data_IF_745290916951
#
_entry.id   IF_745290916951
#
_cell.length_a   1.000
_cell.length_b   1.000
_cell.length_c   1.000
_cell.angle_alpha   90.00
_cell.angle_beta   90.00
_cell.angle_gamma   90.00
#
_symmetry.space_group_name_H-M   'P 1'
#
loop_
_entity.id
_entity.type
_entity.pdbx_description
1 polymer ?
#
# COMPACT_ATOMS: atom_id res chain seq x y z
N UNK A 1 -36.93 -13.24 23.92
CA UNK A 1 -36.36 -12.54 22.70
C UNK A 1 -35.58 -11.26 22.32
N UNK A 2 -34.52 -11.97 21.56
CA UNK A 2 -33.44 -10.78 21.46
C UNK A 2 -33.42 -9.84 20.44
N UNK A 3 -33.03 -8.59 20.20
CA UNK A 3 -32.45 -8.06 19.37
C UNK A 3 -30.97 -7.01 19.13
N UNK A 4 -30.24 -7.98 18.91
CA UNK A 4 -28.54 -7.86 18.42
C UNK A 4 -28.41 -6.61 17.09
N UNK A 5 -29.73 -5.73 17.19
CA UNK A 5 -29.57 -4.81 15.76
C UNK A 5 -29.34 -3.31 16.09
N UNK A 6 -28.42 -2.94 16.55
CA UNK A 6 -27.95 -1.52 17.28
C UNK A 6 -26.50 -1.09 15.75
N UNK A 7 -26.47 0.21 15.67
CA UNK A 7 -25.45 -0.09 14.67
C UNK A 7 -24.38 0.25 15.00
N UNK A 8 -23.45 -0.76 14.75
CA UNK A 8 -21.73 -0.72 14.99
C UNK A 8 -21.44 -0.12 13.63
N UNK A 9 -21.94 1.33 13.96
CA UNK A 9 -20.83 2.55 13.06
C UNK A 9 -20.94 3.40 13.59
N UNK A 10 -19.63 3.35 14.65
CA UNK A 10 -18.86 4.28 14.94
C UNK A 10 -18.41 5.30 13.55
N UNK A 11 -18.75 6.94 13.60
CA UNK A 11 -18.77 7.37 12.28
C UNK A 11 -17.26 7.76 12.51
N UNK A 12 -16.39 6.56 11.95
CA UNK A 12 -15.14 7.10 11.14
C UNK A 12 -14.63 7.98 10.56
N UNK A 13 -14.68 9.45 10.46
CA UNK A 13 -14.59 10.67 9.38
C UNK A 13 -13.52 10.60 8.89
N UNK A 14 -13.15 10.74 7.87
CA UNK A 14 -11.65 10.99 7.06
C UNK A 14 -10.95 11.94 8.00
N UNK A 15 -11.64 13.02 8.71
CA UNK A 15 -10.88 14.01 9.73
C UNK A 15 -10.53 13.44 10.99
N UNK A 16 -11.23 12.20 11.41
CA UNK A 16 -10.10 11.60 12.78
C UNK A 16 -8.74 11.12 12.30
N UNK A 17 -8.28 11.27 10.92
CA UNK A 17 -6.59 10.97 10.70
C UNK A 17 -6.51 11.95 9.91
N UNK A 18 -6.15 13.09 10.76
CA UNK A 18 -5.12 14.17 9.88
C UNK A 18 -4.10 13.88 9.26
N UNK A 19 -3.51 12.84 9.37
CA UNK A 19 -2.01 12.40 8.82
C UNK A 19 -2.76 11.59 7.94
N UNK A 20 -3.48 11.32 7.03
CA UNK A 20 -3.76 10.52 6.15
C UNK A 20 -3.97 11.45 4.55
N UNK A 21 -4.26 12.53 5.02
CA UNK A 21 -4.49 13.82 4.10
C UNK A 21 -2.76 14.30 3.51
N UNK A 22 -2.00 14.21 4.58
CA UNK A 22 -0.60 15.47 4.31
C UNK A 22 0.80 14.53 3.85
N UNK A 23 1.34 13.82 4.17
CA UNK A 23 2.33 13.31 4.18
C UNK A 23 3.05 12.34 3.10
N UNK A 24 3.68 12.08 2.27
CA UNK A 24 4.33 11.10 1.51
C UNK A 24 5.44 11.03 2.16
N UNK A 25 4.95 9.62 3.00
CA UNK A 25 6.19 9.02 3.13
C UNK A 25 6.77 7.85 2.84
N UNK A 26 8.31 7.92 2.51
CA UNK A 26 8.61 6.76 1.94
C UNK A 26 9.31 6.08 2.76
N UNK A 27 9.02 4.52 2.71
CA UNK A 27 9.35 3.53 3.88
C UNK A 27 9.55 2.71 3.11
N UNK A 28 10.20 1.49 3.68
CA UNK A 28 10.13 0.02 3.24
C UNK A 28 9.09 -1.12 3.86
N UNK A 29 8.41 -1.76 3.28
CA UNK A 29 7.49 -3.11 3.70
C UNK A 29 8.73 -4.23 4.17
N UNK A 30 8.73 -4.41 5.24
CA UNK A 30 9.35 -5.29 5.77
C UNK A 30 8.46 -6.50 6.20
N UNK A 31 8.63 -7.82 5.61
CA UNK A 31 7.67 -8.74 5.88
C UNK A 31 7.94 -9.60 7.32
N UNK A 32 7.04 -10.35 7.78
CA UNK A 32 7.26 -11.75 8.81
C UNK A 32 8.37 -12.17 8.15
N UNK A 33 7.88 -12.50 6.90
CA UNK A 33 8.68 -13.93 6.65
C UNK A 33 9.89 -12.97 6.16
N UNK A 34 10.20 -11.83 6.97
CA UNK A 34 12.00 -11.02 6.60
C UNK A 34 12.46 -11.11 5.02
N UNK A 35 11.90 -10.50 4.53
CA UNK A 35 11.66 -9.55 2.91
C UNK A 35 11.28 -8.22 2.99
N UNK A 36 12.11 -7.59 2.40
CA UNK A 36 12.00 -5.99 2.09
C UNK A 36 11.07 -6.33 0.72
N UNK A 37 9.49 -5.75 0.36
CA UNK A 37 8.95 -5.44 -0.44
C UNK A 37 9.82 -4.84 -1.90
N UNK A 38 9.75 -5.17 -2.78
CA UNK A 38 10.77 -4.81 -3.99
C UNK A 38 9.93 -4.93 -5.36
N UNK A 39 9.80 -4.11 -5.84
CA UNK A 39 9.19 -3.53 -7.18
C UNK A 39 10.60 -3.56 -8.01
N UNK A 40 10.94 -4.15 -9.54
CA UNK A 40 12.07 -3.92 -10.24
C UNK A 40 11.87 -2.90 -11.36
N UNK A 41 12.73 -2.62 -12.20
CA UNK A 41 12.30 -1.98 -13.23
C UNK A 41 11.38 -2.85 -14.34
N UNK A 42 11.32 -3.59 -14.25
CA UNK A 42 10.25 -4.80 -15.24
C UNK A 42 8.86 -4.32 -14.49
N UNK A 43 8.72 -3.94 -13.25
CA UNK A 43 7.67 -4.10 -13.02
C UNK A 43 6.82 -5.37 -12.05
N UNK A 44 8.04 -6.47 -11.45
CA UNK A 44 7.79 -7.47 -11.23
C UNK A 44 7.87 -7.29 -9.53
N UNK A 45 6.69 -7.60 -8.92
CA UNK A 45 6.81 -7.54 -7.16
C UNK A 45 7.49 -9.04 -6.66
N UNK A 46 8.32 -8.73 -5.40
CA UNK A 46 9.28 -9.78 -5.04
C UNK A 46 9.28 -9.28 -3.43
N UNK A 47 9.92 -9.95 -2.83
CA UNK A 47 10.54 -10.09 -1.68
C UNK A 47 12.29 -9.70 -1.97
N UNK A 48 12.96 -9.00 -1.07
CA UNK A 48 14.44 -8.99 -1.21
C UNK A 48 15.30 -8.70 0.15
N UNK A 49 15.84 -9.71 0.72
CA UNK A 49 16.94 -9.38 1.91
C UNK A 49 17.53 -8.11 1.81
N UNK A 50 17.93 -7.13 0.58
CA UNK A 50 18.92 -6.80 1.00
C UNK A 50 18.27 -5.34 1.23
N UNK A 51 18.67 -4.74 2.32
CA UNK A 51 18.00 -3.64 2.68
C UNK A 51 18.42 -2.28 2.29
N UNK A 52 19.38 -1.92 1.81
CA UNK A 52 19.27 -1.14 1.15
C UNK A 52 19.38 -0.65 -0.50
N UNK A 53 17.96 -1.36 -1.06
CA UNK A 53 18.08 -1.63 -2.11
C UNK A 53 17.05 -0.25 -2.69
N UNK A 54 17.24 0.24 -3.75
CA UNK A 54 16.87 1.33 -4.47
C UNK A 54 14.96 1.05 -4.62
N UNK A 55 15.19 -0.05 -5.05
CA UNK A 55 13.94 -0.54 -5.41
C UNK A 55 12.97 -0.86 -4.49
N UNK A 56 13.23 -1.48 -3.17
CA UNK A 56 12.25 -1.41 -1.96
C UNK A 56 12.12 -0.39 -1.23
N UNK A 57 12.29 0.75 -1.91
CA UNK A 57 11.42 2.40 -1.23
C UNK A 57 10.63 2.11 -2.21
N UNK A 58 9.50 2.40 -0.89
CA UNK A 58 7.77 2.94 -1.38
C UNK A 58 7.71 3.87 -0.83
N UNK A 59 6.62 5.14 -2.01
CA UNK A 59 5.38 5.78 -0.80
C UNK A 59 4.28 4.89 -1.08
N UNK A 60 3.87 5.37 0.51
CA UNK A 60 2.57 5.35 0.57
C UNK A 60 1.52 6.42 0.83
N UNK A 61 0.28 6.49 0.14
CA UNK A 61 -0.42 7.56 -0.42
C UNK A 61 -1.95 6.89 0.79
N UNK A 62 -2.11 7.59 1.44
CA UNK A 62 -3.83 7.02 1.84
C UNK A 62 -4.71 7.38 1.28
N UNK A 63 -5.84 6.51 0.23
CA UNK A 63 -7.20 6.70 -0.70
C UNK A 63 -8.60 6.78 0.13
N UNK A 64 -7.95 6.74 0.98
CA UNK A 64 -9.53 6.73 1.57
C UNK A 64 -9.25 5.78 3.16
N UNK A 65 -10.11 6.21 4.31
CA UNK A 65 -10.03 5.54 5.45
C UNK A 65 -9.83 3.81 5.36
N UNK A 66 -8.63 2.84 5.93
CA UNK A 66 -8.58 1.82 5.66
C UNK A 66 -8.10 2.05 4.41
N UNK A 67 -7.14 2.17 3.81
CA UNK A 67 -6.98 1.98 2.21
C UNK A 67 -5.69 3.18 1.92
N UNK A 68 -4.95 2.43 1.38
CA UNK A 68 -3.52 2.66 1.12
C UNK A 68 -3.49 2.65 -0.80
N UNK A 69 -2.65 3.48 -1.39
CA UNK A 69 -2.19 2.99 -2.27
C UNK A 69 -0.85 2.87 -2.24
N UNK A 70 0.21 1.71 -2.36
CA UNK A 70 1.50 1.97 -2.71
C UNK A 70 2.34 2.00 -3.94
N UNK A 71 3.40 2.81 -4.10
CA UNK A 71 3.95 3.22 -5.54
C UNK A 71 5.72 2.49 -4.98
N UNK A 72 6.34 1.72 -5.84
CA UNK A 72 7.70 2.25 -5.77
C UNK A 72 8.46 3.29 -6.53
N UNK A 73 9.10 4.16 -5.41
CA UNK A 73 9.52 5.46 -5.50
C UNK A 73 10.36 5.55 -7.12
N UNK A 74 11.58 4.42 -6.93
CA UNK A 74 12.06 3.98 -8.26
C UNK A 74 11.56 3.76 -9.21
N UNK A 75 10.99 2.59 -9.44
CA UNK A 75 10.72 2.53 -10.80
C UNK A 75 8.96 3.53 -10.77
N UNK A 76 8.47 3.93 -10.22
CA UNK A 76 7.03 4.37 -10.32
C UNK A 76 5.99 3.34 -10.85
N UNK A 77 5.92 2.65 -10.70
CA UNK A 77 5.13 1.58 -10.29
C UNK A 77 4.65 1.52 -9.65
N UNK A 78 2.87 1.21 -9.21
CA UNK A 78 2.22 0.56 -7.98
C UNK A 78 1.91 -0.87 -8.07
N UNK A 79 1.95 -0.88 -6.76
CA UNK A 79 2.07 -1.99 -6.09
C UNK A 79 0.47 -2.63 -6.63
N UNK A 80 0.05 -3.52 -7.57
CA UNK A 80 -1.04 -4.07 -7.96
C UNK A 80 -1.80 -5.80 -7.60
N UNK A 81 -2.81 -6.24 -7.79
CA UNK A 81 -2.98 -7.22 -7.00
C UNK A 81 -4.06 -8.06 -8.92
N UNK A 82 -4.15 -9.09 -9.31
CA UNK A 82 -5.05 -9.48 -10.18
C UNK A 82 -5.49 -10.33 -9.26
N UNK A 83 -6.98 -10.76 -10.07
CA UNK A 83 -8.11 -11.65 -9.51
C UNK A 83 -7.27 -12.93 -9.37
N UNK A 84 -6.59 -12.98 -9.92
CA UNK A 84 -5.77 -14.58 -9.27
C UNK A 84 -4.53 -14.48 -7.77
N UNK A 85 -4.47 -13.50 -7.55
CA UNK A 85 -3.73 -13.62 -6.28
C UNK A 85 -2.03 -13.08 -6.50
N UNK A 86 -2.17 -12.88 -8.04
CA UNK A 86 -0.75 -12.56 -8.67
C UNK A 86 -0.30 -10.89 -7.96
N UNK A 87 0.50 -10.59 -7.54
CA UNK A 87 0.96 -9.29 -7.65
C UNK A 87 2.04 -8.82 -8.93
N UNK A 88 1.67 -7.61 -9.25
CA UNK A 88 2.47 -7.00 -10.23
C UNK A 88 2.50 -5.63 -9.80
N UNK A 89 3.58 -4.61 -10.86
CA UNK A 89 3.86 -3.07 -10.83
C UNK A 89 2.60 -2.57 -11.96
N UNK A 90 1.68 -2.05 -11.90
CA UNK A 90 1.03 -1.32 -12.38
C UNK A 90 1.20 0.13 -13.06
N UNK A 91 1.56 0.61 -13.99
CA UNK A 91 1.76 2.06 -14.28
C UNK A 91 -0.03 2.66 -14.20
N UNK A 92 0.91 4.02 -13.41
CA UNK A 92 -0.51 4.96 -13.63
C UNK A 92 -1.04 5.27 -14.62
N UNK A 93 -1.90 4.88 -15.37
CA UNK A 93 -2.51 5.37 -16.16
C UNK A 93 -3.17 7.13 -16.09
N UNK A 94 -2.39 7.78 -15.89
CA UNK A 94 -2.74 9.39 -15.91
C UNK A 94 -3.38 10.00 -17.47
N UNK A 95 -4.45 8.95 -17.70
CA UNK A 95 -5.03 10.34 -18.74
C UNK A 95 -5.72 11.40 -17.82
#
# INVERSE_FOLDING_TARGET
>A
MSPDDGPLLAHFTEADYPHLEGDVRWRRLFSSTHFFLRVDPSGRVQGTRWRDGRDSVVEIRSVRVGAVAIKAVHSGFYVAMNRRGLLYGSVSSRR
#
